data_IF_929306041897
#
_entry.id   IF_929306041897
#
_cell.length_a   1.000
_cell.length_b   1.000
_cell.length_c   1.000
_cell.angle_alpha   90.00
_cell.angle_beta   90.00
_cell.angle_gamma   90.00
#
_symmetry.space_group_name_H-M   'P 1'
#
loop_
_entity.id
_entity.type
_entity.pdbx_description
1 polymer ?
#
# COMPACT_ATOMS: atom_id res chain seq x y z
N UNK A 1 -4.84 -17.20 -17.42
CA UNK A 1 -3.70 -16.51 -17.23
C UNK A 1 -4.38 -15.11 -16.00
N UNK A 2 -4.45 -15.84 -14.24
CA UNK A 2 -4.20 -14.87 -13.35
C UNK A 2 -3.21 -13.82 -13.39
N UNK A 3 -3.04 -13.02 -13.99
CA UNK A 3 -2.00 -11.91 -13.65
C UNK A 3 -1.87 -11.78 -12.04
N UNK A 4 -0.82 -12.36 -11.62
CA UNK A 4 -0.51 -11.98 -10.18
C UNK A 4 -0.07 -10.20 -10.13
N UNK A 5 -1.58 -9.82 -9.38
CA UNK A 5 -1.40 -8.02 -9.29
C UNK A 5 -0.22 -7.36 -8.20
N UNK A 6 -0.35 -6.47 -8.89
CA UNK A 6 1.14 -5.95 -8.61
C UNK A 6 1.03 -5.05 -7.31
N UNK A 7 2.06 -4.44 -6.69
CA UNK A 7 2.48 -4.08 -4.96
C UNK A 7 1.58 -2.93 -5.65
N UNK A 8 0.91 -2.03 -6.33
CA UNK A 8 0.31 -0.96 -6.41
C UNK A 8 -1.25 -1.40 -6.64
N UNK A 9 -1.34 -2.25 -7.56
CA UNK A 9 -2.88 -2.67 -7.38
C UNK A 9 -3.37 -3.67 -6.02
N UNK A 10 -2.39 -4.11 -5.29
CA UNK A 10 -2.42 -4.91 -4.18
C UNK A 10 -2.88 -3.26 -3.16
N UNK A 11 -2.30 -2.11 -2.86
CA UNK A 11 -2.40 -1.00 -2.33
C UNK A 11 -3.87 -0.57 -2.42
N UNK A 12 -4.10 -0.11 -3.87
CA UNK A 12 -5.17 0.49 -4.46
C UNK A 12 -6.70 -0.61 -3.94
N UNK A 13 -6.65 -1.68 -4.11
CA UNK A 13 -7.57 -2.88 -3.50
C UNK A 13 -7.58 -2.56 -2.13
N UNK A 14 -6.65 -2.05 -1.28
CA UNK A 14 -6.89 -1.79 -0.02
C UNK A 14 -7.32 -0.94 0.69
N UNK A 15 -6.69 0.31 0.31
CA UNK A 15 -7.48 1.35 0.24
C UNK A 15 -9.11 1.36 -0.52
N UNK A 16 -9.03 0.94 -1.49
CA UNK A 16 -10.80 1.35 -2.11
C UNK A 16 -11.76 0.34 -0.92
N UNK A 17 -11.24 -0.75 -0.36
CA UNK A 17 -12.19 -1.41 0.24
C UNK A 17 -12.60 -0.86 1.29
N UNK A 18 -11.63 0.18 2.25
CA UNK A 18 -11.80 0.81 2.99
C UNK A 18 -12.33 2.35 2.75
N UNK A 19 -11.75 3.32 1.81
CA UNK A 19 -12.17 4.67 1.72
C UNK A 19 -12.68 4.61 0.47
N UNK A 20 -13.15 4.11 -0.56
CA UNK A 20 -13.63 4.24 -2.04
C UNK A 20 -12.74 3.94 -2.45
N UNK A 21 -12.90 3.18 -3.98
CA UNK A 21 -11.96 3.33 -5.63
C UNK A 21 -11.61 5.17 -5.84
N UNK A 22 -12.53 6.26 -5.40
CA UNK A 22 -12.52 7.43 -6.26
C UNK A 22 -11.42 8.10 -5.20
N UNK A 23 -11.66 7.80 -3.78
CA UNK A 23 -10.41 8.57 -3.27
C UNK A 23 -8.90 7.53 -3.09
N UNK A 24 -8.96 6.11 -2.88
CA UNK A 24 -7.97 5.13 -3.63
C UNK A 24 -6.59 5.66 -4.18
N UNK A 25 -7.18 6.06 -5.46
CA UNK A 25 -5.95 6.95 -6.23
C UNK A 25 -5.43 7.82 -5.72
N UNK A 26 -6.61 9.19 -5.28
CA UNK A 26 -5.77 10.29 -5.11
C UNK A 26 -4.83 10.19 -4.09
N UNK A 27 -5.28 9.33 -3.05
CA UNK A 27 -4.07 8.61 -1.52
C UNK A 27 -3.12 7.94 -1.48
N UNK A 28 -3.13 7.12 -2.79
CA UNK A 28 -1.74 6.84 -2.85
C UNK A 28 -1.06 7.16 -3.95
N UNK A 29 -1.76 7.95 -4.78
CA UNK A 29 -1.29 9.14 -5.29
C UNK A 29 -0.30 9.98 -4.78
N UNK A 30 -0.82 10.63 -3.57
CA UNK A 30 -0.28 11.61 -2.40
C UNK A 30 0.88 10.74 -1.88
N UNK A 31 1.04 9.91 -1.46
CA UNK A 31 1.89 8.62 -0.40
C UNK A 31 3.09 8.74 -1.87
N UNK A 32 2.77 8.14 -2.82
CA UNK A 32 4.03 7.48 -3.83
C UNK A 32 4.64 9.49 -3.91
N UNK A 33 4.24 10.64 -4.21
CA UNK A 33 4.67 12.23 -4.34
C UNK A 33 5.23 12.14 -3.10
N UNK A 34 5.18 11.51 -1.73
CA UNK A 34 5.65 11.92 -0.46
C UNK A 34 7.11 11.42 -0.18
N UNK A 35 6.50 10.16 -0.89
CA UNK A 35 7.89 9.01 -0.68
C UNK A 35 8.87 9.52 -1.72
N UNK A 36 8.65 10.03 -3.08
CA UNK A 36 9.18 10.57 -4.22
C UNK A 36 9.65 9.00 -4.80
N UNK A 37 8.60 8.42 -5.11
CA UNK A 37 8.05 7.09 -5.68
C UNK A 37 7.09 7.45 -6.92
N UNK A 38 7.78 7.05 -8.02
CA UNK A 38 6.98 6.48 -9.09
C UNK A 38 5.75 5.77 -9.55
N UNK A 39 6.52 4.28 -8.46
CA UNK A 39 5.63 3.15 -8.50
C UNK A 39 6.01 2.07 -7.23
N UNK A 40 5.38 1.13 -6.99
CA UNK A 40 5.89 0.14 -5.94
C UNK A 40 6.20 -1.09 -6.11
N UNK A 41 7.72 -1.31 -6.64
CA UNK A 41 8.73 -2.44 -7.44
C UNK A 41 8.72 -3.51 -5.78
N UNK A 42 9.06 -3.34 -5.12
CA UNK A 42 9.67 -4.01 -3.88
C UNK A 42 8.66 -4.03 -2.98
N UNK A 43 9.41 -4.90 -2.01
CA UNK A 43 8.78 -5.19 -0.73
C UNK A 43 9.48 -4.04 0.36
N UNK A 44 10.26 -3.54 0.01
CA UNK A 44 10.82 -2.51 1.03
C UNK A 44 9.83 -0.88 0.57
N UNK A 45 9.71 -0.57 -0.67
CA UNK A 45 8.65 0.25 -1.39
C UNK A 45 7.43 0.08 -0.80
N UNK A 46 6.71 -1.20 -0.35
CA UNK A 46 5.41 -1.00 0.03
C UNK A 46 5.48 -1.15 1.44
N UNK A 47 6.45 -1.18 2.44
CA UNK A 47 6.79 -1.09 3.74
C UNK A 47 6.78 0.62 4.08
N UNK A 48 7.10 1.61 3.17
CA UNK A 48 7.44 2.91 3.29
C UNK A 48 6.26 3.09 3.09
N UNK A 49 5.83 2.93 1.78
CA UNK A 49 3.63 3.18 1.63
C UNK A 49 3.45 2.68 3.21
N UNK A 50 2.97 2.00 3.41
CA UNK A 50 2.34 1.41 4.66
C UNK A 50 2.72 2.23 5.95
N UNK A 51 4.22 2.80 6.22
CA UNK A 51 4.24 3.60 7.08
C UNK A 51 3.55 4.93 6.77
N UNK A 52 3.75 5.54 5.61
CA UNK A 52 3.20 6.75 5.08
C UNK A 52 2.18 6.75 5.59
N UNK A 53 1.03 5.68 4.82
CA UNK A 53 -0.54 5.39 5.17
C UNK A 53 -0.90 5.48 6.87
N UNK A 54 0.05 4.74 7.48
CA UNK A 54 -0.13 4.72 9.38
C UNK A 54 -0.08 6.04 10.09
N UNK A 55 0.70 7.02 9.35
CA UNK A 55 1.01 8.42 9.60
C UNK A 55 -0.17 9.02 9.14
N UNK A 56 -0.82 8.62 8.73
CA UNK A 56 -2.79 9.83 8.22
C UNK A 56 -3.64 9.30 9.40
N UNK A 57 -4.27 10.40 9.42
CA UNK A 57 -5.43 9.64 10.26
C UNK A 57 -6.47 8.82 9.70
N UNK A 58 -7.28 8.49 10.91
CA UNK A 58 -8.44 7.96 10.09
C UNK A 58 -8.68 5.99 9.60
N UNK A 59 -9.22 5.93 8.85
CA UNK A 59 -8.88 4.48 8.24
C UNK A 59 -8.24 4.17 7.08
N UNK A 60 -7.50 5.18 6.74
CA UNK A 60 -6.23 5.03 5.66
C UNK A 60 -4.91 4.48 6.76
N UNK A 61 -5.03 4.61 8.25
CA UNK A 61 -3.98 4.47 8.91
C UNK A 61 -4.43 2.96 9.16
N UNK A 62 -5.46 2.18 9.18
CA UNK A 62 -5.24 0.87 9.35
C UNK A 62 -5.18 -0.05 8.27
N UNK A 63 -5.17 0.73 6.63
CA UNK A 63 -4.81 0.53 5.47
C UNK A 63 -3.64 0.01 5.87
N UNK A 64 -2.47 0.93 6.02
CA UNK A 64 -1.07 1.10 6.59
C UNK A 64 -1.04 0.21 7.82
N UNK A 65 -1.51 -0.45 8.73
CA UNK A 65 -1.22 -1.21 9.23
C UNK A 65 -1.62 -2.91 9.05
N UNK A 66 -2.42 -2.91 7.84
CA UNK A 66 -2.96 -4.15 6.96
C UNK A 66 -1.38 -4.79 5.89
N UNK A 67 -1.23 -3.66 5.64
CA UNK A 67 0.18 -3.43 4.56
C UNK A 67 1.42 -3.49 5.14
N UNK A 68 1.57 -3.44 6.32
CA UNK A 68 2.76 -4.21 7.21
C UNK A 68 2.71 -5.24 7.95
N UNK A 69 1.34 -5.80 7.71
CA UNK A 69 1.06 -7.41 8.22
C UNK A 69 1.47 -7.85 6.59
N UNK A 70 1.24 -7.69 5.60
CA UNK A 70 1.60 -8.01 4.22
C UNK A 70 3.00 -8.07 3.52
N UNK A 71 3.51 -7.02 3.90
CA UNK A 71 4.93 -6.70 4.25
C UNK A 71 5.71 -8.13 4.78
N UNK A 72 5.56 -8.36 6.65
CA UNK A 72 6.17 -9.26 7.29
C UNK A 72 5.55 -10.98 6.73
N UNK A 73 4.29 -11.02 6.11
CA UNK A 73 4.06 -11.89 5.73
C UNK A 73 4.97 -12.61 4.28
N UNK A 74 5.15 -11.73 3.61
CA UNK A 74 5.77 -11.35 2.32
C UNK A 74 7.54 -11.97 2.69
N UNK A 75 8.14 -11.24 3.87
CA UNK A 75 9.73 -11.41 3.98
C UNK A 75 9.91 -12.91 4.80
N UNK A 76 9.03 -12.99 5.16
CA UNK A 76 8.64 -14.62 6.06
C UNK A 76 8.53 -16.15 4.81
N UNK A 77 8.23 -15.82 3.89
CA UNK A 77 7.80 -16.61 2.77
C UNK A 77 9.29 -16.47 1.82
N UNK A 78 10.03 -15.54 1.98
CA UNK A 78 11.24 -15.45 1.17
C UNK A 78 12.51 -15.60 1.92
N UNK A 79 12.30 -16.04 3.04
CA UNK A 79 13.28 -16.42 4.15
C UNK A 79 13.21 -18.12 3.99
#
# INVERSE_FOLDING_TARGET
MTDTPTLGQLVLSKLGRVIGHERSEQELSLVLAQLQLTSIDSVDDLERVAEALQRRPGFVATVGAMLSVDVAMRRLRAS
#
